data_IF_824648957530
#
_entry.id   IF_824648957530
#
_cell.length_a   1.000
_cell.length_b   1.000
_cell.length_c   1.000
_cell.angle_alpha   90.00
_cell.angle_beta   90.00
_cell.angle_gamma   90.00
#
_symmetry.space_group_name_H-M   'P 1'
#
loop_
_entity.id
_entity.type
_entity.pdbx_description
1 polymer ?
#
# COMPACT_ATOMS: atom_id res chain seq x y z
N UNK A 1 7.73 -24.81 -2.24
CA UNK A 1 6.14 -24.84 -1.93
C UNK A 1 5.62 -24.05 -3.75
N UNK A 2 4.44 -24.79 -3.98
CA UNK A 2 3.70 -24.55 -5.14
C UNK A 2 3.11 -23.20 -5.00
N UNK A 3 2.49 -22.64 -6.05
CA UNK A 3 1.38 -21.41 -5.88
C UNK A 3 -0.02 -21.59 -5.34
N UNK A 4 -0.65 -22.84 -5.55
CA UNK A 4 -1.41 -23.73 -5.14
C UNK A 4 -1.26 -23.69 -3.57
N UNK A 5 -0.09 -24.47 -2.88
CA UNK A 5 -0.51 -24.52 -1.59
C UNK A 5 -0.01 -23.16 -0.80
N UNK A 6 0.52 -21.87 -1.22
CA UNK A 6 0.39 -20.31 -0.87
C UNK A 6 -1.05 -20.01 -0.92
N UNK A 7 -1.71 -19.96 -1.53
CA UNK A 7 -2.97 -19.93 -2.05
C UNK A 7 -3.80 -20.31 -1.05
N UNK A 8 -3.56 -21.39 -0.84
CA UNK A 8 -4.99 -22.30 0.28
C UNK A 8 -4.66 -22.24 1.55
N UNK A 9 -3.25 -21.84 2.25
CA UNK A 9 -2.58 -21.79 3.26
C UNK A 9 -2.67 -19.94 3.58
N UNK A 10 -2.75 -19.05 2.48
CA UNK A 10 -2.82 -18.15 2.94
C UNK A 10 -4.78 -17.80 3.62
N UNK A 11 -5.18 -18.51 2.37
CA UNK A 11 -6.92 -18.61 2.85
C UNK A 11 -7.23 -18.90 3.76
N UNK A 12 -6.74 -19.87 4.34
CA UNK A 12 -6.85 -20.58 5.67
C UNK A 12 -6.90 -20.17 6.75
N UNK A 13 -5.35 -19.62 6.24
CA UNK A 13 -4.99 -18.13 7.69
C UNK A 13 -6.49 -16.97 7.80
N UNK A 14 -6.15 -16.63 6.30
CA UNK A 14 -7.41 -15.85 6.55
C UNK A 14 -8.70 -15.61 7.45
N UNK A 15 -8.74 -17.25 6.99
CA UNK A 15 -10.70 -17.52 7.62
C UNK A 15 -10.06 -17.71 8.97
N UNK A 16 -8.88 -18.30 9.41
CA UNK A 16 -8.53 -18.13 11.00
C UNK A 16 -8.54 -16.69 11.34
N UNK A 17 -7.95 -15.68 10.97
CA UNK A 17 -8.00 -14.65 11.31
C UNK A 17 -9.10 -13.90 11.42
N UNK A 18 -9.97 -13.78 10.55
CA UNK A 18 -11.78 -13.54 10.40
C UNK A 18 -12.61 -14.46 12.15
N UNK A 19 -11.92 -15.48 12.41
CA UNK A 19 -12.73 -16.24 13.25
C UNK A 19 -12.11 -15.57 14.59
N UNK A 20 -10.76 -15.45 14.65
CA UNK A 20 -10.26 -14.73 16.09
C UNK A 20 -10.67 -13.50 16.50
N UNK A 21 -11.32 -12.66 15.22
CA UNK A 21 -11.25 -11.02 15.21
C UNK A 21 -12.50 -11.12 15.67
N UNK A 22 -13.52 -11.55 15.30
CA UNK A 22 -14.43 -12.15 15.46
C UNK A 22 -15.14 -11.98 17.15
N UNK A 23 -14.54 -13.32 17.44
CA UNK A 23 -14.69 -14.01 18.74
C UNK A 23 -13.65 -12.89 19.88
N UNK A 24 -12.87 -11.77 18.97
CA UNK A 24 -12.53 -10.87 20.13
C UNK A 24 -13.39 -9.52 20.37
N UNK A 25 -14.79 -9.76 19.57
CA UNK A 25 -15.59 -8.45 19.22
C UNK A 25 -15.05 -7.33 18.09
N UNK A 26 -14.03 -7.71 17.25
CA UNK A 26 -13.93 -6.72 16.36
C UNK A 26 -15.04 -7.15 15.29
N UNK A 27 -16.26 -6.17 15.03
CA UNK A 27 -16.75 -6.49 14.22
C UNK A 27 -16.57 -5.62 12.72
N UNK A 28 -17.53 -5.85 12.36
CA UNK A 28 -17.76 -5.30 10.19
C UNK A 28 -17.38 -4.09 10.47
N UNK A 29 -17.70 -3.34 11.19
CA UNK A 29 -17.86 -2.10 11.81
C UNK A 29 -17.11 -1.72 12.00
N UNK A 30 -15.69 -1.95 12.44
CA UNK A 30 -14.22 -1.82 13.30
C UNK A 30 -13.76 -0.55 12.65
N UNK A 31 -13.74 -0.42 11.35
CA UNK A 31 -13.18 0.26 10.59
C UNK A 31 -14.34 1.00 9.81
N UNK A 32 -14.35 2.53 9.42
CA UNK A 32 -15.01 3.51 9.68
C UNK A 32 -15.56 3.21 8.25
N UNK A 33 -14.69 2.79 7.16
CA UNK A 33 -14.64 2.78 5.35
C UNK A 33 -15.43 1.30 5.21
N UNK A 34 -15.36 0.76 6.08
CA UNK A 34 -16.24 -0.06 6.53
C UNK A 34 -18.17 -0.34 6.17
N UNK A 35 -17.84 0.61 7.13
CA UNK A 35 -19.55 1.52 7.31
C UNK A 35 -20.09 2.44 6.05
N UNK A 36 -19.34 2.48 5.62
CA UNK A 36 -19.54 3.82 4.18
C UNK A 36 -19.71 2.89 3.41
N UNK A 37 -18.88 2.08 2.63
CA UNK A 37 -19.43 0.89 2.09
C UNK A 37 -20.10 -0.14 1.69
N UNK A 38 -20.88 -0.17 3.11
CA UNK A 38 -22.09 -0.83 3.36
C UNK A 38 -23.28 -0.17 3.28
N UNK A 39 -23.21 0.80 3.64
CA UNK A 39 -24.50 1.83 3.28
C UNK A 39 -24.79 2.92 2.65
N UNK A 40 -23.49 2.97 1.91
CA UNK A 40 -23.61 4.58 0.72
C UNK A 40 -23.40 3.90 -0.69
N UNK A 41 -23.72 2.58 -0.75
CA UNK A 41 -23.22 2.18 -2.48
C UNK A 41 -23.58 2.35 -3.22
N UNK A 42 -25.15 1.95 -3.01
CA UNK A 42 -26.01 1.97 -3.69
C UNK A 42 -25.99 3.11 -4.34
N UNK A 43 -26.30 4.54 -3.71
CA UNK A 43 -26.32 5.67 -4.18
C UNK A 43 -24.96 6.62 -5.02
N UNK A 44 -23.94 5.77 -4.01
CA UNK A 44 -23.34 6.18 -5.49
C UNK A 44 -22.70 5.23 -6.78
N UNK A 45 -23.29 4.21 -6.40
CA UNK A 45 -23.67 3.92 -7.89
C UNK A 45 -24.26 4.57 -8.52
N UNK A 46 -25.37 4.74 -8.21
CA UNK A 46 -26.61 5.30 -9.32
C UNK A 46 -25.79 6.95 -9.39
N UNK A 47 -25.13 7.75 -8.83
CA UNK A 47 -24.62 8.19 -9.01
C UNK A 47 -23.34 8.73 -10.15
N UNK A 48 -23.03 7.19 -9.22
CA UNK A 48 -21.56 6.67 -10.92
C UNK A 48 -22.11 6.16 -12.19
N UNK A 49 -23.10 5.79 -12.25
CA UNK A 49 -24.11 5.49 -13.40
C UNK A 49 -24.32 6.85 -14.61
N UNK A 50 -25.16 7.53 -13.34
CA UNK A 50 -25.33 9.03 -13.68
C UNK A 50 -24.19 10.17 -14.73
N UNK A 51 -23.41 10.24 -14.06
CA UNK A 51 -21.73 10.31 -13.74
C UNK A 51 -20.79 9.33 -14.18
N UNK A 52 -20.26 9.06 -15.74
CA UNK A 52 -19.58 8.25 -15.65
C UNK A 52 -17.63 8.38 -14.74
N UNK A 53 -17.74 9.58 -15.22
CA UNK A 53 -16.32 10.68 -14.27
C UNK A 53 -16.20 10.24 -12.86
N UNK A 54 -17.27 9.98 -11.54
CA UNK A 54 -17.30 9.12 -10.16
C UNK A 54 -17.19 8.01 -10.35
N UNK A 55 -16.67 7.13 -11.45
CA UNK A 55 -16.31 5.93 -11.41
C UNK A 55 -14.93 5.48 -10.60
N UNK A 56 -13.99 6.78 -11.19
CA UNK A 56 -12.64 7.37 -10.29
C UNK A 56 -12.89 7.12 -8.83
N UNK A 57 -12.31 6.62 -8.33
CA UNK A 57 -11.81 6.65 -6.78
C UNK A 57 -13.30 6.25 -6.31
N UNK A 58 -14.23 5.42 -6.47
CA UNK A 58 -15.10 5.31 -6.20
C UNK A 58 -15.37 3.21 -6.57
N UNK A 59 -14.59 2.52 -7.40
CA UNK A 59 -14.76 1.02 -7.64
C UNK A 59 -14.99 0.22 -6.25
N UNK A 60 -14.49 0.42 -5.30
CA UNK A 60 -14.64 -0.57 -4.33
C UNK A 60 -16.40 -0.18 -3.79
N UNK A 61 -16.97 1.06 -3.87
CA UNK A 61 -18.66 0.91 -3.95
C UNK A 61 -19.25 0.78 -4.81
N UNK A 62 -19.00 0.76 -5.82
CA UNK A 62 -19.51 -0.39 -7.06
C UNK A 62 -18.95 -1.48 -7.01
N UNK A 63 -18.51 -1.86 -6.48
CA UNK A 63 -18.00 -3.56 -6.08
C UNK A 63 -18.78 -3.88 -5.16
N UNK A 64 -19.05 -2.82 -3.91
CA UNK A 64 -19.94 -3.77 -3.09
C UNK A 64 -21.31 -3.37 -2.91
N UNK A 65 -22.22 -2.62 -4.19
CA UNK A 65 -23.57 -2.44 -4.40
C UNK A 65 -23.45 -3.92 -5.32
N UNK A 66 -22.31 -3.87 -6.05
CA UNK A 66 -22.49 -5.43 -7.29
C UNK A 66 -23.32 -6.56 -6.46
N UNK A 67 -22.27 -6.76 -5.38
CA UNK A 67 -22.77 -7.75 -4.16
C UNK A 67 -23.37 -7.28 -3.54
N UNK A 68 -24.40 -6.94 -4.09
CA UNK A 68 -25.59 -6.11 -2.58
C UNK A 68 -25.56 -5.49 -1.16
N UNK A 69 -24.42 -5.29 -1.20
CA UNK A 69 -23.78 -4.50 -0.08
C UNK A 69 -23.68 -5.91 1.33
N UNK A 70 -23.43 -7.33 0.52
CA UNK A 70 -23.21 -8.68 1.67
C UNK A 70 -22.06 -8.13 2.23
N UNK A 71 -21.65 -8.15 3.79
CA UNK A 71 -20.21 -8.33 4.21
C UNK A 71 -19.28 -9.39 4.28
N UNK A 72 -20.57 -10.65 3.90
CA UNK A 72 -19.70 -11.83 3.81
C UNK A 72 -19.34 -11.69 2.36
N UNK A 73 -19.48 -11.75 1.69
CA UNK A 73 -19.19 -11.72 0.14
C UNK A 73 -18.17 -10.81 -0.21
N UNK A 74 -18.02 -9.30 0.77
CA UNK A 74 -16.85 -8.60 0.41
C UNK A 74 -15.75 -9.15 0.97
N UNK A 75 -16.13 -9.45 2.48
CA UNK A 75 -14.46 -10.48 2.88
C UNK A 75 -14.41 -11.40 2.24
N UNK A 76 -15.45 -12.50 1.37
CA UNK A 76 -15.03 -13.59 0.79
C UNK A 76 -13.88 -12.95 -0.39
N UNK A 77 -14.38 -11.96 -1.11
CA UNK A 77 -13.38 -11.22 -2.25
C UNK A 77 -11.93 -11.32 -2.08
N UNK A 78 -12.04 -10.38 -0.42
CA UNK A 78 -10.88 -10.09 0.07
C UNK A 78 -9.87 -10.87 0.08
N UNK A 79 -10.54 -12.32 1.01
CA UNK A 79 -9.40 -13.14 1.48
C UNK A 79 -9.07 -13.87 0.32
N UNK A 80 -10.09 -13.74 -0.74
CA UNK A 80 -9.27 -14.55 -2.10
C UNK A 80 -7.90 -13.66 -3.04
N UNK A 81 -8.52 -12.50 -3.12
CA UNK A 81 -7.60 -11.41 -3.41
C UNK A 81 -5.97 -11.28 -2.65
N UNK A 82 -5.79 -11.90 -1.10
CA UNK A 82 -5.16 -11.55 -0.26
C UNK A 82 -4.54 -12.92 -0.68
N UNK A 83 -5.06 -14.03 -1.03
CA UNK A 83 -4.56 -15.35 -1.40
C UNK A 83 -3.90 -15.66 -2.63
N UNK A 84 -4.49 -14.80 -3.34
CA UNK A 84 -3.55 -14.50 -4.82
C UNK A 84 -2.58 -13.98 -4.53
N UNK A 85 -2.63 -12.93 -4.37
CA UNK A 85 -1.70 -11.56 -3.54
C UNK A 85 -0.52 -12.59 -2.98
N UNK A 86 -0.42 -13.14 -2.70
CA UNK A 86 0.37 -14.45 -1.39
C UNK A 86 0.74 -15.09 -2.77
N UNK A 87 0.26 -15.58 -3.57
CA UNK A 87 0.73 -16.68 -4.38
C UNK A 87 1.49 -15.72 -5.62
N UNK A 88 1.10 -14.67 -6.29
CA UNK A 88 2.08 -14.15 -6.56
C UNK A 88 3.59 -13.42 -6.72
N UNK A 89 2.91 -12.94 -5.22
CA UNK A 89 4.37 -12.54 -4.05
C UNK A 89 5.41 -13.79 -4.30
N UNK A 90 5.05 -15.03 -3.56
CA UNK A 90 5.67 -16.20 -3.79
C UNK A 90 6.32 -16.55 -4.96
N UNK A 91 5.33 -16.50 -6.02
CA UNK A 91 6.13 -16.79 -7.16
C UNK A 91 7.24 -15.68 -7.88
N UNK A 92 7.18 -14.75 -7.43
CA UNK A 92 8.00 -13.25 -7.97
C UNK A 92 9.37 -13.41 -7.22
N UNK A 93 8.63 -13.46 -5.54
CA UNK A 93 10.08 -13.76 -5.11
C UNK A 93 11.03 -14.62 -5.35
N UNK A 94 10.76 -16.21 -4.99
CA UNK A 94 11.22 -16.72 -5.44
C UNK A 94 11.95 -16.99 -6.70
N UNK A 95 11.72 -16.68 -8.13
CA UNK A 95 12.29 -16.40 -9.12
C UNK A 95 13.22 -15.18 -9.06
N UNK A 96 13.31 -14.06 -8.21
CA UNK A 96 14.37 -13.16 -8.08
C UNK A 96 14.95 -13.19 -7.14
N UNK A 97 14.92 -14.15 -6.04
CA UNK A 97 15.94 -14.89 -5.08
C UNK A 97 16.83 -15.92 -5.21
N UNK A 98 16.15 -16.97 -6.40
CA UNK A 98 16.88 -18.41 -6.88
C UNK A 98 18.27 -17.20 -7.84
N UNK A 99 18.00 -15.80 -8.25
CA UNK A 99 19.15 -15.47 -9.42
C UNK A 99 19.64 -14.37 -8.26
N UNK A 100 19.93 -13.85 -7.10
CA UNK A 100 20.60 -13.40 -6.07
C UNK A 100 21.44 -14.39 -5.08
N UNK A 101 21.07 -15.41 -4.98
CA UNK A 101 21.49 -16.31 -3.93
C UNK A 101 22.16 -17.70 -4.47
N UNK A 102 23.28 -18.06 -4.51
CA UNK A 102 23.78 -19.05 -4.35
C UNK A 102 24.31 -19.73 -3.86
N UNK A 103 25.20 -19.23 -2.68
CA UNK A 103 26.06 -19.57 -1.52
C UNK A 103 26.12 -19.28 0.01
N UNK A 104 25.95 -17.72 -0.11
CA UNK A 104 26.44 -16.91 1.05
C UNK A 104 25.59 -16.81 2.20
N UNK A 105 24.23 -17.19 2.14
CA UNK A 105 23.05 -17.35 3.24
C UNK A 105 22.10 -18.47 4.08
N UNK A 106 21.90 -18.12 5.30
CA UNK A 106 21.52 -18.54 6.49
C UNK A 106 20.16 -18.95 5.63
N UNK A 107 19.77 -20.24 5.54
CA UNK A 107 18.67 -20.75 5.14
C UNK A 107 17.28 -20.43 6.08
N UNK A 108 17.39 -20.20 7.22
CA UNK A 108 16.47 -19.82 8.71
C UNK A 108 16.57 -18.43 8.22
N UNK A 109 16.98 -16.98 7.87
CA UNK A 109 16.90 -15.55 7.43
C UNK A 109 15.82 -15.27 6.25
N UNK A 110 16.60 -16.22 4.88
CA UNK A 110 15.71 -16.21 3.79
C UNK A 110 13.61 -16.57 4.11
N UNK A 111 13.85 -17.81 5.08
CA UNK A 111 12.89 -17.88 5.30
C UNK A 111 11.94 -17.12 6.32
N UNK A 112 12.31 -16.49 7.33
CA UNK A 112 11.77 -15.80 7.95
C UNK A 112 11.46 -14.21 7.06
N UNK A 113 12.11 -13.75 6.15
CA UNK A 113 11.90 -12.40 5.56
C UNK A 113 10.73 -13.12 4.83
N UNK A 114 10.69 -14.54 3.71
CA UNK A 114 9.53 -15.02 3.22
C UNK A 114 8.63 -15.33 4.05
N UNK A 115 8.26 -15.69 5.04
CA UNK A 115 6.99 -15.72 5.78
C UNK A 115 6.79 -14.18 6.14
N UNK A 116 7.74 -13.07 6.54
CA UNK A 116 7.06 -11.67 6.88
C UNK A 116 6.31 -11.05 5.37
N UNK A 117 6.92 -11.43 4.09
CA UNK A 117 6.18 -11.39 3.32
C UNK A 117 5.32 -11.53 2.62
N UNK A 118 4.45 -12.80 2.71
CA UNK A 118 3.96 -13.37 2.74
C UNK A 118 2.79 -13.29 3.61
N UNK A 119 3.01 -13.64 4.78
CA UNK A 119 2.09 -13.59 5.91
C UNK A 119 2.11 -12.27 6.56
N UNK A 120 1.92 -11.07 5.80
CA UNK A 120 2.20 -9.87 6.35
C UNK A 120 0.94 -9.86 7.57
N UNK A 121 0.73 -9.70 8.91
CA UNK A 121 -0.32 -10.06 10.02
C UNK A 121 -1.57 -8.59 9.69
N UNK A 122 -0.75 -7.30 9.13
CA UNK A 122 -1.13 -6.22 9.14
C UNK A 122 -2.21 -6.54 7.50
N UNK A 123 -1.77 -6.89 6.32
CA UNK A 123 -2.75 -7.35 4.75
C UNK A 123 -3.35 -8.24 5.36
N UNK A 124 -3.09 -9.32 6.25
CA UNK A 124 -4.38 -10.64 6.77
C UNK A 124 -5.12 -9.87 7.31
N UNK A 125 -5.49 -9.09 8.40
CA UNK A 125 -6.58 -8.22 9.01
C UNK A 125 -6.98 -7.24 7.72
N UNK A 126 -6.73 -6.66 7.29
CA UNK A 126 -7.35 -5.91 5.87
C UNK A 126 -8.26 -6.89 5.25
N UNK A 127 -7.22 -7.91 4.93
CA UNK A 127 -8.60 -9.40 4.29
C UNK A 127 -9.65 -9.55 4.77
N UNK A 128 -9.94 -9.63 5.96
CA UNK A 128 -10.67 -10.25 6.67
C UNK A 128 -12.39 -8.79 6.80
N UNK A 129 -12.01 -7.74 6.41
CA UNK A 129 -12.72 -6.48 6.73
C UNK A 129 -13.06 -6.20 4.92
N UNK A 130 -14.56 -5.25 5.27
CA UNK A 130 -14.82 -4.44 3.97
C UNK A 130 -13.91 -3.69 3.52
N UNK A 131 -12.62 -3.56 3.31
CA UNK A 131 -11.79 -2.52 3.07
C UNK A 131 -11.66 -2.63 1.39
N UNK A 132 -11.24 -1.45 0.70
CA UNK A 132 -10.72 -1.26 -0.40
C UNK A 132 -8.95 -1.92 -0.79
N UNK A 133 -8.34 -1.68 0.65
CA UNK A 133 -6.85 -2.04 0.07
C UNK A 133 -6.24 -3.19 -0.17
N UNK A 134 -7.27 -3.82 0.22
CA UNK A 134 -6.72 -5.52 -0.26
C UNK A 134 -6.68 -6.16 -1.72
N UNK A 135 -7.90 -5.13 -2.51
CA UNK A 135 -8.11 -5.13 -3.56
C UNK A 135 -6.24 -3.79 -4.57
N UNK A 136 -6.42 -3.40 -3.88
CA UNK A 136 -5.24 -1.82 -4.44
C UNK A 136 -3.84 -2.77 -4.56
N UNK A 137 -3.98 -3.28 -3.32
CA UNK A 137 -2.70 -4.25 -3.19
C UNK A 137 -2.54 -5.18 -3.99
N UNK A 138 -3.39 -6.33 -4.49
CA UNK A 138 -3.58 -6.95 -5.31
C UNK A 138 -3.10 -6.77 -6.48
N UNK A 139 -4.06 -5.46 -6.70
CA UNK A 139 -3.78 -4.54 -8.33
C UNK A 139 -2.05 -4.07 -8.65
N UNK A 140 -1.50 -3.76 -7.40
CA UNK A 140 -0.21 -3.32 -7.65
C UNK A 140 0.86 -4.34 -7.48
N UNK A 141 0.18 -5.21 -7.23
CA UNK A 141 1.48 -6.69 -6.71
C UNK A 141 1.19 -7.23 -8.11
N UNK A 142 0.05 -7.47 -8.69
CA UNK A 142 -0.19 -7.83 -10.53
C UNK A 142 0.34 -7.08 -11.24
N UNK A 143 0.07 -5.76 -11.29
CA UNK A 143 1.25 -4.46 -11.92
C UNK A 143 2.59 -5.00 -12.12
N UNK A 144 3.16 -4.75 -10.54
CA UNK A 144 4.46 -4.97 -11.03
C UNK A 144 4.98 -6.40 -11.38
N UNK A 145 3.82 -7.50 -11.48
CA UNK A 145 4.48 -8.47 -11.81
C UNK A 145 4.45 -9.22 -13.40
N UNK A 146 3.27 -7.66 -13.63
CA UNK A 146 3.29 -7.79 -15.34
C UNK A 146 4.66 -7.51 -15.99
N UNK A 147 5.32 -6.30 -15.49
CA UNK A 147 6.49 -5.60 -15.38
C UNK A 147 5.87 -4.17 -16.19
N UNK A 148 6.59 -2.89 -16.51
CA UNK A 148 5.88 -1.66 -16.96
C UNK A 148 5.12 -1.38 -18.20
N UNK A 149 5.59 -2.64 -19.15
CA UNK A 149 4.70 -2.04 -20.41
C UNK A 149 3.46 -2.78 -20.36
N UNK A 150 2.97 -4.10 -19.69
CA UNK A 150 2.19 -4.91 -19.31
C UNK A 150 0.94 -4.36 -18.56
N UNK A 151 2.18 -3.69 -17.52
CA UNK A 151 1.36 -3.40 -16.20
C UNK A 151 0.54 -2.34 -16.26
N UNK A 152 1.14 -1.17 -16.85
CA UNK A 152 0.94 0.18 -17.21
C UNK A 152 -1.02 -0.13 -17.74
N UNK A 153 -1.16 -1.30 -18.18
CA UNK A 153 -2.76 -1.39 -18.22
C UNK A 153 -3.75 -1.38 -17.36
N UNK A 154 -2.81 -1.91 -15.88
CA UNK A 154 -3.82 -1.70 -14.93
C UNK A 154 -3.77 -0.55 -14.19
N UNK A 155 -3.33 0.56 -14.85
CA UNK A 155 -3.25 1.95 -14.01
C UNK A 155 -4.48 2.46 -14.48
N UNK A 156 -5.30 2.78 -14.96
CA UNK A 156 -6.79 2.88 -15.23
C UNK A 156 -7.35 1.80 -13.98
N UNK A 157 -7.34 0.94 -14.15
CA UNK A 157 -8.25 -0.37 -13.23
C UNK A 157 -7.74 0.35 -11.72
N UNK A 158 -6.38 0.66 -10.91
CA UNK A 158 -6.36 0.86 -9.91
C UNK A 158 -7.05 2.48 -9.54
N UNK A 159 -7.10 3.18 -10.72
CA UNK A 159 -7.54 4.84 -10.01
C UNK A 159 -8.86 4.46 -9.95
N UNK A 160 -9.86 3.55 -10.36
CA UNK A 160 -11.46 2.82 -10.48
C UNK A 160 -11.35 3.02 -9.10
N UNK A 161 -10.23 2.72 -8.40
CA UNK A 161 -10.62 1.81 -6.50
C UNK A 161 -9.71 3.04 -5.84
N UNK A 162 -9.02 3.98 -6.30
CA UNK A 162 -8.11 4.91 -5.81
C UNK A 162 -7.52 5.99 -6.93
N UNK A 163 -7.79 7.45 -6.41
CA UNK A 163 -7.30 8.31 -7.44
C UNK A 163 -5.89 8.53 -7.96
N UNK A 164 -5.35 8.65 -6.62
CA UNK A 164 -3.81 8.31 -6.90
C UNK A 164 -3.26 7.50 -7.44
N UNK A 165 -3.83 6.61 -7.67
CA UNK A 165 -3.93 5.00 -8.13
C UNK A 165 -2.38 5.17 -9.06
N UNK A 166 -2.47 6.28 -10.12
CA UNK A 166 -1.51 6.02 -11.40
C UNK A 166 -0.04 6.92 -10.71
N UNK A 167 0.03 7.10 -9.21
CA UNK A 167 1.50 7.13 -8.93
C UNK A 167 2.27 5.85 -8.56
N UNK A 168 1.54 4.66 -8.04
CA UNK A 168 2.21 3.66 -8.38
C UNK A 168 3.03 2.99 -9.34
N UNK A 169 2.60 3.81 -10.80
CA UNK A 169 3.42 3.64 -11.88
C UNK A 169 5.23 4.39 -11.85
N UNK A 170 5.55 5.22 -10.58
CA UNK A 170 6.44 6.03 -10.41
C UNK A 170 7.39 4.70 -10.07
N UNK A 171 6.89 3.41 -9.40
CA UNK A 171 7.74 2.41 -8.74
C UNK A 171 8.74 1.82 -10.32
N UNK A 172 8.28 2.23 -11.55
CA UNK A 172 8.90 1.41 -12.40
C UNK A 172 10.00 2.48 -13.27
N UNK A 173 9.73 3.33 -12.41
CA UNK A 173 10.77 4.29 -12.99
C UNK A 173 12.18 4.35 -12.44
N UNK A 174 13.04 3.75 -13.44
CA UNK A 174 14.59 3.24 -13.09
C UNK A 174 15.34 4.29 -12.15
N UNK A 175 14.53 4.82 -10.92
CA UNK A 175 15.48 5.79 -10.32
C UNK A 175 16.30 7.14 -11.10
N UNK A 176 15.71 7.21 -12.46
CA UNK A 176 16.27 7.83 -12.68
C UNK A 176 15.38 9.43 -12.49
N UNK A 177 16.56 10.47 -11.78
CA UNK A 177 16.02 11.93 -11.04
C UNK A 177 14.84 12.35 -12.49
N UNK A 178 15.48 12.72 -13.71
CA UNK A 178 14.88 12.90 -14.87
C UNK A 178 13.19 12.70 -14.77
N UNK A 179 13.22 11.22 -14.62
CA UNK A 179 11.72 11.08 -15.01
C UNK A 179 10.80 11.52 -13.70
N UNK A 180 11.34 11.76 -12.66
CA UNK A 180 11.18 12.25 -11.31
C UNK A 180 10.44 13.24 -11.91
N UNK A 181 11.95 14.27 -12.35
CA UNK A 181 11.82 15.46 -12.55
C UNK A 181 10.47 15.72 -14.09
N UNK A 182 10.46 15.11 -14.71
CA UNK A 182 9.27 15.36 -15.83
C UNK A 182 7.76 14.92 -15.46
N UNK A 183 7.91 13.98 -14.32
CA UNK A 183 6.54 13.76 -13.94
C UNK A 183 5.91 15.11 -12.87
N UNK A 184 6.85 15.45 -11.94
CA UNK A 184 6.50 16.72 -11.04
C UNK A 184 6.37 17.73 -12.12
N UNK A 185 7.65 18.41 -13.10
CA UNK A 185 7.07 19.24 -13.99
C UNK A 185 5.83 19.41 -14.82
N UNK A 186 5.77 17.52 -15.44
CA UNK A 186 4.59 17.46 -15.95
C UNK A 186 3.27 17.55 -15.17
N UNK A 187 3.08 17.65 -14.07
CA UNK A 187 2.05 18.06 -13.09
C UNK A 187 1.75 19.19 -13.08
N UNK A 188 2.88 20.27 -12.80
CA UNK A 188 3.03 21.43 -12.46
C UNK A 188 2.75 22.11 -13.89
N UNK A 189 3.19 21.67 -14.79
CA UNK A 189 3.13 22.41 -16.60
C UNK A 189 1.48 21.92 -16.82
N UNK A 190 0.48 20.84 -16.02
CA UNK A 190 -0.19 20.82 -16.23
C UNK A 190 -1.45 21.48 -15.62
N UNK A 191 -0.88 21.97 -14.44
CA UNK A 191 -1.57 22.93 -13.66
C UNK A 191 -1.18 24.67 -14.05
N UNK A 192 -0.70 24.49 -14.93
CA UNK A 192 -0.78 25.57 -15.40
C UNK A 192 0.52 26.74 -15.10
N UNK A 193 1.56 26.50 -14.45
CA UNK A 193 2.36 27.12 -13.67
C UNK A 193 2.61 27.94 -12.54
N UNK A 194 0.87 27.66 -12.32
CA UNK A 194 0.26 28.24 -10.99
C UNK A 194 1.08 27.84 -9.55
N UNK A 195 2.11 27.67 -9.13
CA UNK A 195 2.41 27.28 -7.84
C UNK A 195 1.52 28.46 -6.64
N UNK A 196 1.19 28.72 -6.74
CA UNK A 196 -0.38 29.50 -6.00
C UNK A 196 -1.17 28.18 -5.98
N UNK A 197 -1.89 27.77 -6.98
CA UNK A 197 -2.98 26.34 -6.76
C UNK A 197 -2.19 25.49 -6.58
N UNK A 198 -0.67 24.80 -6.37
CA UNK A 198 -0.55 23.90 -6.04
C UNK A 198 0.00 24.07 -4.73
N UNK A 199 0.60 24.88 -3.88
CA UNK A 199 0.28 25.93 -2.65
C UNK A 199 -0.67 26.08 -1.72
N UNK A 200 -2.45 26.28 -2.48
CA UNK A 200 -3.18 26.25 -1.77
C UNK A 200 -4.09 24.70 -1.49
N UNK A 201 -3.88 23.90 -2.86
CA UNK A 201 -3.95 23.14 -2.56
C UNK A 201 -3.56 22.02 -1.17
N UNK A 202 -2.45 22.35 -1.72
CA UNK A 202 -1.29 21.54 -0.38
C UNK A 202 -1.53 22.23 0.98
N UNK A 203 -2.01 23.15 1.40
CA UNK A 203 -2.84 23.99 2.22
C UNK A 203 -4.16 23.16 2.89
N UNK A 204 -5.04 23.39 1.92
CA UNK A 204 -6.37 22.94 1.68
C UNK A 204 -6.06 21.21 2.31
N UNK A 205 -5.33 20.55 1.82
CA UNK A 205 -5.35 19.28 2.19
C UNK A 205 -4.21 19.18 3.66
N UNK A 206 -3.79 19.78 3.85
CA UNK A 206 -3.30 19.74 5.11
C UNK A 206 -3.74 20.61 6.19
N UNK A 207 -5.10 20.84 6.22
CA UNK A 207 -6.03 21.51 7.10
C UNK A 207 -7.14 20.99 7.37
N UNK A 208 -6.82 19.60 6.55
CA UNK A 208 -8.17 19.01 6.96
C UNK A 208 -8.20 17.95 7.59
N UNK A 209 -8.90 18.84 8.76
CA UNK A 209 -9.27 17.97 10.08
C UNK A 209 -9.94 16.49 10.20
N UNK A 210 -8.85 15.66 10.42
CA UNK A 210 -9.53 14.40 10.55
C UNK A 210 -9.59 13.87 12.24
N UNK A 211 -10.66 13.72 12.76
CA UNK A 211 -10.59 12.77 14.20
C UNK A 211 -9.53 11.74 14.29
N UNK A 212 -7.72 11.78 14.59
CA UNK A 212 -7.47 10.67 15.08
C UNK A 212 -7.71 9.59 16.13
N UNK A 213 -7.79 8.29 15.85
CA UNK A 213 -7.80 7.50 16.97
C UNK A 213 -7.07 8.20 18.22
N UNK A 214 -7.30 7.54 19.15
CA UNK A 214 -6.01 8.30 20.26
C UNK A 214 -5.26 7.12 19.87
N UNK A 215 -3.69 7.65 20.79
CA UNK A 215 -2.55 6.68 20.71
C UNK A 215 -2.12 6.40 18.76
N UNK A 216 -2.95 6.83 17.65
CA UNK A 216 -2.24 6.46 16.46
C UNK A 216 -1.57 7.93 16.25
N UNK A 217 -1.41 8.70 17.01
CA UNK A 217 -0.57 10.07 16.45
C UNK A 217 1.07 10.31 15.99
N UNK A 218 1.08 9.95 15.17
CA UNK A 218 2.59 10.17 14.36
C UNK A 218 2.55 11.57 14.11
N UNK A 219 3.59 12.80 14.70
CA UNK A 219 3.40 14.23 14.07
C UNK A 219 2.88 14.33 13.13
N UNK A 220 1.82 15.32 12.66
CA UNK A 220 1.14 15.91 11.46
C UNK A 220 2.06 16.90 10.94
N UNK A 221 3.07 17.57 11.87
CA UNK A 221 3.23 19.06 11.68
C UNK A 221 2.54 20.11 11.25
N UNK A 222 1.25 19.78 10.99
CA UNK A 222 0.41 20.86 10.58
C UNK A 222 0.21 22.29 10.64
N UNK A 223 0.47 22.40 11.88
CA UNK A 223 0.53 23.69 12.21
C UNK A 223 1.81 24.65 11.69
N UNK A 224 2.72 23.93 11.03
CA UNK A 224 4.00 24.68 10.22
C UNK A 224 3.57 24.80 8.35
N UNK A 225 2.18 24.89 8.18
CA UNK A 225 1.86 25.39 7.46
C UNK A 225 2.90 24.13 6.16
N UNK A 226 3.25 24.77 4.98
CA UNK A 226 3.67 24.64 3.93
C UNK A 226 5.16 23.63 4.26
N UNK A 227 5.88 24.55 5.23
CA UNK A 227 6.87 23.57 5.78
C UNK A 227 7.03 22.52 6.73
N UNK A 228 5.35 22.21 7.12
CA UNK A 228 4.83 21.20 7.89
C UNK A 228 5.15 19.98 7.07
N UNK A 229 4.26 19.93 5.33
CA UNK A 229 4.41 19.70 4.23
C UNK A 229 5.87 18.85 3.83
N UNK A 230 6.56 19.70 4.24
CA UNK A 230 7.69 19.41 3.41
C UNK A 230 8.23 18.55 4.52
N UNK A 231 8.60 18.88 5.35
CA UNK A 231 9.01 18.09 7.00
C UNK A 231 8.28 16.55 6.77
N UNK A 232 6.82 16.49 6.54
CA UNK A 232 5.85 15.24 6.29
C UNK A 232 6.86 14.55 5.24
N UNK A 233 7.11 15.19 4.61
CA UNK A 233 7.43 14.45 2.49
C UNK A 233 9.38 13.69 3.30
N UNK A 234 10.18 14.36 3.93
CA UNK A 234 10.67 13.20 4.28
C UNK A 234 11.08 12.52 5.50
N UNK A 235 9.95 12.61 6.68
CA UNK A 235 10.12 12.28 7.96
C UNK A 235 9.74 10.92 7.66
N UNK A 236 8.18 10.95 7.09
CA UNK A 236 7.11 9.99 7.37
C UNK A 236 7.72 8.79 6.37
N UNK A 237 8.61 8.95 5.06
CA UNK A 237 8.73 8.06 4.46
C UNK A 237 10.27 7.01 5.33
N UNK A 238 11.08 7.70 6.29
CA UNK A 238 12.10 6.99 7.01
C UNK A 238 11.33 6.91 7.85
N UNK A 239 10.54 7.16 8.57
CA UNK A 239 9.52 6.15 9.82
C UNK A 239 9.21 5.12 9.14
N UNK A 240 8.24 4.95 8.01
CA UNK A 240 7.74 3.64 7.71
C UNK A 240 8.61 3.01 6.88
N UNK A 241 9.57 3.17 6.36
CA UNK A 241 10.71 2.28 6.05
C UNK A 241 11.85 1.78 6.76
N UNK A 242 11.97 2.58 8.22
CA UNK A 242 12.23 1.85 9.29
C UNK A 242 11.11 1.34 10.40
N UNK A 243 9.75 1.23 10.65
CA UNK A 243 9.54 0.84 11.40
C UNK A 243 9.62 2.16 12.55
N UNK A 244 9.84 2.74 13.13
CA UNK A 244 10.76 3.82 13.88
C UNK A 244 8.82 4.40 14.31
N UNK A 245 8.05 4.67 13.14
CA UNK A 245 7.23 5.21 13.73
C UNK A 245 6.14 4.63 15.34
N UNK A 246 6.55 3.30 15.43
CA UNK A 246 6.55 2.52 16.55
C UNK A 246 6.12 2.88 18.31
N UNK A 247 7.51 3.90 17.77
CA UNK A 247 8.10 4.92 18.92
C UNK A 247 7.49 5.42 19.63
N UNK A 248 6.50 6.35 18.23
CA UNK A 248 6.03 7.65 18.48
C UNK A 248 4.42 7.17 18.63
N UNK A 249 4.01 5.92 18.11
CA UNK A 249 2.21 5.71 18.08
C UNK A 249 2.40 4.34 18.56
N UNK A 250 2.46 4.44 19.69
CA UNK A 250 2.50 2.79 19.68
C UNK A 250 0.96 1.49 19.57
N UNK A 251 0.25 2.14 19.09
CA UNK A 251 -0.94 1.50 18.09
C UNK A 251 -0.47 -0.12 17.84
N UNK A 252 -1.57 -0.85 18.63
CA UNK A 252 -1.76 -2.39 18.28
C UNK A 252 -1.07 -2.63 16.57
N UNK A 253 -1.99 -2.24 15.59
CA UNK A 253 -1.96 -2.29 14.21
C UNK A 253 -0.82 -1.91 13.67
N UNK A 254 -0.01 -1.03 14.25
CA UNK A 254 1.39 -0.45 13.75
C UNK A 254 2.34 -1.46 14.17
N UNK A 255 2.06 -2.12 15.11
CA UNK A 255 3.20 -3.24 15.51
C UNK A 255 3.54 -4.11 14.35
N UNK A 256 2.81 -4.67 13.42
CA UNK A 256 3.29 -5.75 12.01
C UNK A 256 3.59 -4.97 11.17
N UNK A 257 3.39 -3.92 10.68
CA UNK A 257 4.00 -2.99 9.85
C UNK A 257 5.54 -2.59 10.23
N UNK A 258 5.53 -2.05 11.70
CA UNK A 258 6.68 -1.65 12.05
C UNK A 258 8.10 -2.35 12.16
N UNK A 259 7.09 -3.84 12.40
CA UNK A 259 8.38 -4.90 12.84
C UNK A 259 8.60 -5.74 11.61
N UNK A 260 7.99 -5.87 10.40
CA UNK A 260 8.01 -5.75 8.94
C UNK A 260 8.56 -5.07 8.36
N UNK A 261 8.70 -3.69 8.17
CA UNK A 261 9.50 -2.57 8.07
C UNK A 261 11.00 -2.68 8.38
N UNK A 262 10.90 -3.03 9.46
CA UNK A 262 12.23 -3.04 10.35
C UNK A 262 12.90 -4.38 10.05
N UNK A 263 12.41 -5.75 10.16
CA UNK A 263 12.81 -6.88 9.30
C UNK A 263 13.58 -6.76 8.18
N UNK A 264 13.02 -5.90 7.31
CA UNK A 264 13.07 -5.87 6.03
C UNK A 264 14.59 -4.97 6.08
N UNK A 265 14.31 -4.11 6.52
CA UNK A 265 15.68 -3.04 6.68
C UNK A 265 16.93 -3.66 6.87
N UNK A 266 16.60 -4.64 7.85
CA UNK A 266 17.96 -5.62 8.80
C UNK A 266 18.34 -6.50 7.96
N UNK A 267 17.72 -7.12 7.05
CA UNK A 267 17.72 -7.98 5.81
C UNK A 267 18.36 -7.54 4.90
N UNK A 268 18.43 -5.91 4.30
CA UNK A 268 18.93 -5.24 3.93
C UNK A 268 19.86 -4.99 3.99
N UNK A 269 20.84 -4.09 4.86
CA UNK A 269 21.74 -4.48 5.44
C UNK A 269 22.65 -5.57 6.02
N UNK A 270 22.07 -7.14 6.05
CA UNK A 270 23.15 -8.41 5.98
C UNK A 270 23.06 -9.37 4.70
N UNK A 271 22.29 -8.78 3.32
CA UNK A 271 22.73 -9.47 2.41
C UNK A 271 23.41 -8.17 1.36
N UNK A 272 22.82 -6.97 1.41
CA UNK A 272 23.43 -6.07 0.91
C UNK A 272 24.38 -5.11 1.16
N UNK A 273 24.70 -5.42 2.72
CA UNK A 273 25.12 -3.96 3.20
C UNK A 273 24.74 -2.78 2.97
N UNK A 274 23.20 -2.77 2.68
CA UNK A 274 22.92 -1.48 2.25
C UNK A 274 21.52 -1.70 2.86
N UNK A 275 20.56 -0.03 3.51
CA UNK A 275 19.03 -0.38 3.71
C UNK A 275 18.35 -0.77 2.41
N UNK A 276 17.54 -1.44 2.11
CA UNK A 276 16.20 -1.67 1.43
C UNK A 276 15.32 -0.52 1.08
N UNK A 277 16.08 0.29 0.24
CA UNK A 277 14.66 1.56 -0.46
C UNK A 277 15.01 1.87 -1.81
N UNK A 278 14.44 2.00 -2.60
CA UNK A 278 14.72 2.87 -3.84
C UNK A 278 14.49 4.35 -4.20
N UNK A 279 15.27 5.13 -4.65
CA UNK A 279 14.97 6.61 -5.00
C UNK A 279 13.32 6.71 -5.64
N UNK A 280 12.92 5.54 -6.33
CA UNK A 280 11.40 5.65 -6.68
C UNK A 280 10.67 4.88 -5.86
N UNK A 281 10.82 4.06 -4.76
CA UNK A 281 9.94 3.94 -3.68
C UNK A 281 9.93 5.20 -3.02
N UNK A 282 11.36 5.63 -2.59
CA UNK A 282 11.14 6.81 -1.63
C UNK A 282 10.22 8.20 -2.14
N UNK A 283 10.36 8.46 -3.66
CA UNK A 283 9.84 9.51 -4.33
C UNK A 283 8.30 9.42 -4.21
N UNK A 284 8.05 7.91 -4.27
CA UNK A 284 6.57 7.80 -4.13
C UNK A 284 6.07 8.21 -2.97
N UNK A 285 6.53 7.54 -1.55
CA UNK A 285 6.32 7.62 -0.07
C UNK A 285 6.30 8.98 0.09
N UNK A 286 7.02 9.51 -0.46
CA UNK A 286 7.28 11.35 -0.01
C UNK A 286 5.86 11.79 -0.68
N UNK A 287 5.20 11.60 -1.73
CA UNK A 287 4.78 12.66 -2.93
C UNK A 287 2.97 11.71 -1.86
N UNK A 288 3.12 10.60 -1.18
CA UNK A 288 1.71 10.64 -0.64
C UNK A 288 1.78 10.74 0.61
N UNK A 289 2.93 11.40 1.15
CA UNK A 289 3.15 12.31 2.85
C UNK A 289 2.59 13.39 2.12
N UNK A 290 2.78 14.07 1.06
CA UNK A 290 2.08 15.60 0.31
C UNK A 290 0.67 15.39 0.46
N UNK A 291 0.14 14.16 0.18
CA UNK A 291 -1.12 14.24 -0.35
C UNK A 291 -2.03 13.81 0.77
N UNK A 292 -1.71 13.44 2.04
CA UNK A 292 -2.42 12.84 2.60
C UNK A 292 -2.75 13.16 4.40
N UNK A 293 -3.55 13.59 4.84
CA UNK A 293 -3.91 14.85 6.24
C UNK A 293 -2.79 13.75 7.27
N UNK A 294 -2.63 12.24 7.79
CA UNK A 294 -2.44 11.41 8.70
C UNK A 294 -1.97 10.74 8.23
N UNK A 295 -1.05 9.87 9.11
CA UNK A 295 -0.12 8.88 9.03
C UNK A 295 -1.03 7.38 9.06
N UNK A 296 -2.19 7.26 9.48
CA UNK A 296 -2.59 6.07 9.17
C UNK A 296 -3.47 6.11 7.77
N UNK A 297 -3.87 6.96 7.19
CA UNK A 297 -3.96 6.88 5.66
C UNK A 297 -2.97 6.74 5.02
N UNK A 298 -1.83 7.32 5.48
CA UNK A 298 -0.48 7.42 4.89
C UNK A 298 0.14 6.04 5.18
N UNK A 299 0.01 4.89 5.65
CA UNK A 299 0.17 3.85 6.19
C UNK A 299 -0.39 2.84 4.96
N UNK A 300 -1.93 3.05 5.02
CA UNK A 300 -2.85 2.57 4.15
C UNK A 300 -2.54 2.86 2.49
N UNK A 301 -2.06 3.82 2.16
CA UNK A 301 -1.45 4.10 1.04
C UNK A 301 -0.22 3.65 0.66
N UNK A 302 0.71 3.20 1.71
CA UNK A 302 1.90 2.78 1.09
C UNK A 302 1.95 1.29 1.63
N UNK A 303 1.22 0.54 2.01
CA UNK A 303 1.07 -0.78 2.00
C UNK A 303 1.41 -1.67 0.98
N UNK A 304 0.67 -0.71 -0.45
CA UNK A 304 0.94 -1.72 -1.29
C UNK A 304 3.04 -1.50 -1.85
N UNK A 305 3.13 -0.44 -2.07
CA UNK A 305 4.63 -0.21 -1.72
C UNK A 305 5.32 -1.35 -1.08
N UNK A 306 5.38 -1.10 -0.01
CA UNK A 306 6.28 -1.71 0.46
C UNK A 306 5.51 -3.62 0.77
N UNK A 307 4.91 -3.66 0.08
CA UNK A 307 4.35 -5.16 -0.37
C UNK A 307 5.54 -5.58 -1.66
N UNK A 308 5.71 -4.25 -2.30
CA UNK A 308 6.51 -5.11 -3.52
C UNK A 308 7.92 -4.80 -3.44
N UNK A 309 8.60 -3.96 -2.49
CA UNK A 309 9.91 -3.24 -2.24
C UNK A 309 10.55 -4.53 -2.56
N UNK A 310 10.57 -5.60 -1.44
CA UNK A 310 11.22 -6.64 -1.38
C UNK A 310 12.17 -6.94 -2.96
N UNK A 311 10.63 -7.64 -3.27
CA UNK A 311 10.91 -7.59 -4.93
C UNK A 311 11.76 -6.34 -5.73
N UNK A 312 10.93 -5.70 -5.63
CA UNK A 312 11.76 -4.34 -6.75
C UNK A 312 12.88 -4.65 -6.37
N UNK A 313 13.32 -4.24 -5.30
CA UNK A 313 15.08 -4.31 -4.65
C UNK A 313 15.79 -5.55 -5.28
N UNK A 314 15.25 -6.58 -5.25
CA UNK A 314 15.91 -7.90 -5.93
C UNK A 314 16.22 -7.44 -7.44
N UNK A 315 14.81 -7.32 -8.24
CA UNK A 315 15.10 -7.39 -9.54
C UNK A 315 16.21 -6.19 -10.16
N UNK A 316 16.04 -4.76 -9.25
CA UNK A 316 17.33 -3.98 -9.91
C UNK A 316 18.58 -4.48 -9.43
N UNK A 317 18.26 -5.04 -8.36
CA UNK A 317 20.30 -5.46 -8.41
C UNK A 317 20.53 -7.02 -9.09
N UNK A 318 19.62 -7.33 -9.77
CA UNK A 318 20.03 -8.54 -11.20
C UNK A 318 20.24 -7.63 -12.05
N UNK A 319 19.81 -6.76 -12.21
CA UNK A 319 19.91 -6.19 -13.68
C UNK A 319 21.57 -5.31 -13.54
N UNK A 320 22.59 -5.57 -12.89
CA UNK A 320 23.67 -4.64 -12.41
C UNK A 320 24.42 -5.71 -12.49
N UNK A 321 24.34 -6.95 -11.71
CA UNK A 321 25.38 -8.12 -11.51
C UNK A 321 25.71 -8.96 -13.03
#
# INVERSE_FOLDING_TARGET
MSNGIVFVVSFILSATVLVLERAFGLGIDFHPDSVTYLTRSDTVFEMAAANPRMILNHGYYILASFLGQNPNYLVAVNMVLYAFTNALLHSSFRTSAMRVAPETFSRTFYFLLYLLLLFNLYRLHLSVHVLKDTVITFLAVLMFNLGPFRGSILVPLISIFRLFGVAYFILFLKGRPLYFAIFFFGIIAIVGGQVDAISSFLLDWNDKDFNFRQGTEVPTFQALGLVGVVLRMIVWPILMLSGFFLFLAPAVLFVPIALGSFVLQLWGLAVFRRPIFTLSAFGLLALIAALVPGFTTYQRYCLPILTVLPILYLRVRVIKA
#
